data_IF_335945589132
#
_entry.id   IF_335945589132
#
_cell.length_a   1.000
_cell.length_b   1.000
_cell.length_c   1.000
_cell.angle_alpha   90.00
_cell.angle_beta   90.00
_cell.angle_gamma   90.00
#
_symmetry.space_group_name_H-M   'P 1'
#
loop_
_entity.id
_entity.type
_entity.pdbx_description
1 polymer ?
#
# COMPACT_ATOMS: atom_id res chain seq x y z
N UNK A 1 8.89 18.89 39.36
CA UNK A 1 8.34 19.20 40.35
C UNK A 1 10.04 19.89 41.07
N UNK A 2 11.00 18.86 41.24
CA UNK A 2 12.31 19.83 41.84
C UNK A 2 12.79 20.97 41.01
N UNK A 3 12.98 21.16 39.81
CA UNK A 3 12.85 22.56 39.15
C UNK A 3 12.35 23.40 39.34
N UNK A 4 10.55 23.23 39.82
CA UNK A 4 9.45 23.91 40.13
C UNK A 4 9.59 24.35 41.12
N UNK A 5 10.51 23.94 42.57
CA UNK A 5 10.70 24.26 43.84
C UNK A 5 11.75 24.80 43.92
N UNK A 6 13.06 24.87 43.14
CA UNK A 6 14.13 25.42 42.96
C UNK A 6 13.70 26.83 42.53
N UNK A 7 12.85 27.11 41.35
CA UNK A 7 12.87 28.36 40.78
C UNK A 7 11.88 29.34 41.69
N UNK A 8 10.86 28.87 42.69
CA UNK A 8 10.01 29.03 43.46
C UNK A 8 10.32 28.84 44.91
N UNK A 9 11.64 28.42 45.40
CA UNK A 9 12.68 28.90 46.25
C UNK A 9 12.20 29.78 47.19
N UNK A 10 12.67 31.09 46.43
CA UNK A 10 12.66 32.27 47.47
C UNK A 10 11.15 32.80 47.61
N UNK A 11 10.24 32.18 46.88
CA UNK A 11 9.04 31.94 47.39
C UNK A 11 8.61 31.33 49.04
N UNK A 12 8.97 30.12 48.42
CA UNK A 12 8.30 29.21 49.97
C UNK A 12 9.21 29.33 51.09
N UNK A 13 10.75 29.26 50.50
CA UNK A 13 11.75 28.72 51.81
C UNK A 13 12.62 29.85 52.16
N UNK A 14 12.24 31.44 51.37
CA UNK A 14 12.49 32.96 51.89
C UNK A 14 14.03 32.79 51.54
N UNK A 15 15.22 31.61 50.70
CA UNK A 15 16.17 31.39 50.68
C UNK A 15 16.12 31.85 48.89
N UNK A 16 17.64 32.00 48.40
CA UNK A 16 17.55 32.27 46.67
C UNK A 16 18.57 30.48 46.78
N UNK A 17 17.85 30.17 45.63
CA UNK A 17 19.18 29.07 44.93
C UNK A 17 20.07 29.04 45.08
N UNK A 18 21.46 28.26 45.10
CA UNK A 18 22.57 28.86 44.70
C UNK A 18 23.11 28.95 43.34
N UNK A 19 23.46 29.98 42.89
CA UNK A 19 23.97 30.10 41.49
C UNK A 19 24.74 28.82 40.61
N UNK A 20 25.16 28.41 39.82
CA UNK A 20 25.90 27.29 39.23
C UNK A 20 27.36 27.43 39.74
N UNK A 21 27.73 28.53 39.76
CA UNK A 21 29.08 28.65 40.32
C UNK A 21 29.21 28.54 41.82
N UNK A 22 28.27 29.36 42.82
CA UNK A 22 27.94 28.27 44.41
C UNK A 22 27.94 27.07 44.13
N UNK A 23 27.00 26.61 43.63
CA UNK A 23 26.98 25.24 43.09
C UNK A 23 28.15 23.87 43.14
N UNK A 24 29.10 25.01 42.34
CA UNK A 24 30.29 24.02 42.23
C UNK A 24 31.68 24.28 43.20
N UNK A 25 31.27 25.11 43.84
CA UNK A 25 31.59 25.36 45.05
C UNK A 25 31.73 24.75 46.51
N UNK A 26 30.05 24.55 46.16
CA UNK A 26 29.46 24.12 47.74
C UNK A 26 29.86 22.31 46.84
N UNK A 27 29.57 21.94 45.94
CA UNK A 27 29.92 20.24 45.22
C UNK A 27 31.27 20.40 45.61
N UNK A 28 32.18 21.30 45.70
CA UNK A 28 33.79 20.82 46.38
C UNK A 28 33.87 20.88 47.69
N UNK A 29 33.32 21.34 48.40
CA UNK A 29 33.55 21.53 50.15
C UNK A 29 32.78 20.51 50.07
N UNK A 30 32.27 19.45 49.88
CA UNK A 30 31.74 17.97 50.31
C UNK A 30 32.85 17.02 50.73
N UNK A 31 32.21 16.49 51.08
CA UNK A 31 33.22 14.79 51.32
C UNK A 31 33.30 14.06 50.29
N UNK A 32 34.36 13.34 50.04
CA UNK A 32 34.25 12.23 48.85
C UNK A 32 33.06 11.15 48.60
N UNK A 33 32.82 10.99 50.04
CA UNK A 33 31.82 10.01 49.95
C UNK A 33 30.45 10.62 49.69
N UNK A 34 30.42 11.98 49.94
CA UNK A 34 28.99 12.07 49.27
C UNK A 34 28.88 12.78 47.83
N UNK A 35 30.80 13.37 47.21
CA UNK A 35 30.34 13.26 45.89
C UNK A 35 30.56 12.43 45.18
N UNK A 36 31.17 10.84 45.27
CA UNK A 36 30.87 9.38 44.65
C UNK A 36 28.84 9.60 44.70
N UNK A 37 28.26 9.37 45.85
CA UNK A 37 27.05 9.71 45.93
C UNK A 37 25.93 10.34 44.81
N UNK A 38 26.53 11.08 44.84
CA UNK A 38 25.99 12.08 43.87
C UNK A 38 26.18 12.11 42.31
N UNK A 39 27.46 11.34 41.94
CA UNK A 39 27.93 11.49 41.10
C UNK A 39 27.25 9.97 40.47
N UNK A 40 27.18 8.76 41.65
CA UNK A 40 27.13 7.51 41.11
C UNK A 40 25.50 7.63 40.75
N UNK A 41 24.22 8.50 41.80
CA UNK A 41 23.08 8.74 41.33
C UNK A 41 22.53 9.21 40.18
N UNK A 42 23.67 10.53 39.98
CA UNK A 42 23.31 10.75 37.70
C UNK A 42 23.48 10.51 37.22
N UNK A 43 24.27 9.57 37.52
CA UNK A 43 25.30 8.25 36.38
C UNK A 43 23.43 7.91 36.42
N UNK A 44 23.49 6.67 37.15
CA UNK A 44 22.16 6.02 37.13
C UNK A 44 21.14 6.71 36.31
N UNK A 45 21.03 8.33 37.22
CA UNK A 45 19.54 8.53 36.53
C UNK A 45 19.85 8.78 34.89
N UNK A 46 20.55 9.13 34.02
CA UNK A 46 21.31 9.81 32.74
C UNK A 46 21.09 7.97 32.32
N UNK A 47 21.58 6.79 33.06
CA UNK A 47 21.48 5.75 32.36
C UNK A 47 19.91 5.39 32.02
N UNK A 48 19.07 5.67 32.95
CA UNK A 48 17.43 5.36 32.91
C UNK A 48 17.02 5.94 31.63
N UNK A 49 17.79 7.48 31.78
CA UNK A 49 16.74 8.78 30.95
C UNK A 49 17.34 7.87 29.39
N UNK A 50 18.55 7.36 29.05
CA UNK A 50 19.04 6.80 27.93
C UNK A 50 18.41 5.65 27.52
N UNK A 51 18.36 4.74 28.44
CA UNK A 51 17.64 3.74 27.73
C UNK A 51 15.62 3.72 27.90
N UNK A 52 14.96 5.16 29.09
CA UNK A 52 13.78 5.07 28.33
C UNK A 52 13.56 5.23 26.72
N UNK A 53 14.32 6.52 26.98
CA UNK A 53 14.50 7.18 25.61
C UNK A 53 14.69 6.55 24.07
N UNK A 54 15.67 5.39 24.48
CA UNK A 54 15.74 4.34 23.54
C UNK A 54 14.48 3.53 23.21
N UNK A 55 14.47 2.79 24.49
CA UNK A 55 12.81 1.74 24.32
C UNK A 55 11.80 2.49 23.93
N UNK A 56 11.24 3.54 24.26
CA UNK A 56 10.41 4.70 24.02
C UNK A 56 10.88 4.38 22.36
N UNK A 57 11.82 4.87 21.89
CA UNK A 57 11.88 5.11 20.51
C UNK A 57 11.77 3.84 19.44
N UNK A 58 12.10 2.71 19.99
CA UNK A 58 12.23 1.41 19.38
C UNK A 58 10.52 0.82 19.58
N UNK A 59 10.03 1.05 20.59
CA UNK A 59 8.66 0.98 20.77
C UNK A 59 7.22 1.63 19.96
N UNK A 60 7.85 3.02 19.41
CA UNK A 60 6.95 3.81 18.51
C UNK A 60 7.63 3.20 16.97
N UNK A 61 8.63 2.92 16.75
CA UNK A 61 9.04 2.47 15.60
C UNK A 61 8.26 1.31 15.16
N UNK A 62 8.98 0.40 16.21
CA UNK A 62 7.57 -0.90 15.96
C UNK A 62 6.23 -1.20 15.50
N UNK A 63 5.87 -0.29 16.67
CA UNK A 63 4.18 0.04 16.35
C UNK A 63 3.80 0.40 15.09
N UNK A 64 4.72 1.34 14.32
CA UNK A 64 4.76 2.30 12.95
C UNK A 64 5.21 0.71 12.22
N UNK A 65 5.82 0.11 12.15
CA UNK A 65 6.03 -0.80 11.27
C UNK A 65 5.04 -1.81 11.24
N UNK A 66 4.38 -2.32 12.47
CA UNK A 66 3.13 -3.18 12.70
C UNK A 66 1.71 -2.84 11.78
N UNK A 67 1.70 -1.13 11.96
CA UNK A 67 0.74 -0.92 11.38
C UNK A 67 1.01 -0.45 9.76
N UNK A 68 2.18 -0.49 9.57
CA UNK A 68 2.43 -0.65 8.00
C UNK A 68 2.37 -1.52 7.21
N UNK A 69 2.20 -3.07 8.19
CA UNK A 69 2.48 -4.49 7.64
C UNK A 69 0.68 -4.75 7.81
N UNK A 70 -0.21 -4.23 9.02
CA UNK A 70 -0.98 -4.66 8.65
C UNK A 70 -1.79 -3.81 7.50
N UNK A 71 -1.96 -2.16 7.24
CA UNK A 71 -2.20 -1.90 6.06
C UNK A 71 -1.87 -2.28 4.89
N UNK A 72 -0.62 -2.86 4.43
CA UNK A 72 0.37 -3.08 3.38
C UNK A 72 -0.66 -4.77 3.03
N UNK A 73 -1.31 -5.75 4.47
CA UNK A 73 -1.86 -6.90 4.03
C UNK A 73 -3.17 -6.78 3.85
N UNK A 74 -3.83 -5.53 4.32
CA UNK A 74 -5.45 -5.06 4.01
C UNK A 74 -5.36 -4.49 2.53
N UNK A 75 -4.36 -3.48 2.01
CA UNK A 75 -4.34 -3.51 0.92
C UNK A 75 -4.05 -4.87 -0.65
N UNK A 76 -3.27 -5.65 -0.32
CA UNK A 76 -3.29 -7.28 -0.88
C UNK A 76 -4.40 -7.82 -0.84
N UNK A 77 -5.13 -7.72 0.16
CA UNK A 77 -6.13 -8.87 0.68
C UNK A 77 -7.43 -8.20 -0.50
N UNK A 78 -7.88 -6.25 -0.21
CA UNK A 78 -8.97 -6.25 -1.05
C UNK A 78 -8.23 -6.11 -2.40
N UNK A 79 -7.14 -5.52 -2.73
CA UNK A 79 -7.10 -5.43 -4.31
C UNK A 79 -6.50 -6.80 -5.16
N UNK A 80 -5.83 -7.57 -4.32
CA UNK A 80 -6.05 -8.77 -5.16
C UNK A 80 -7.38 -10.06 -5.60
N UNK A 81 -8.27 -9.32 -4.23
CA UNK A 81 -9.73 -10.00 -4.64
C UNK A 81 -10.27 -8.94 -5.79
N UNK A 82 -10.31 -7.82 -5.46
CA UNK A 82 -10.35 -6.99 -6.94
C UNK A 82 -10.77 -7.21 -8.18
N UNK A 83 -8.93 -7.61 -8.29
CA UNK A 83 -8.70 -7.69 -9.44
C UNK A 83 -8.37 -8.98 -10.24
N UNK A 84 -9.19 -10.39 -9.51
CA UNK A 84 -9.52 -11.60 -9.46
C UNK A 84 -11.44 -11.31 -10.29
N UNK A 85 -11.80 -10.12 -9.76
CA UNK A 85 -13.64 -10.21 -9.73
C UNK A 85 -13.72 -9.27 -10.99
N UNK A 86 -12.48 -8.49 -11.04
CA UNK A 86 -12.33 -7.43 -12.51
C UNK A 86 -12.45 -8.72 -13.76
N UNK A 87 -11.21 -9.40 -13.79
CA UNK A 87 -10.90 -10.52 -14.84
C UNK A 87 -12.23 -11.15 -15.26
N UNK A 88 -12.50 -11.58 -13.78
CA UNK A 88 -14.13 -12.64 -13.99
C UNK A 88 -15.17 -12.11 -15.17
N UNK A 89 -15.33 -10.77 -14.34
CA UNK A 89 -16.33 -9.95 -15.24
C UNK A 89 -15.91 -9.38 -16.49
N UNK A 90 -14.80 -9.02 -17.22
CA UNK A 90 -13.90 -9.03 -17.69
C UNK A 90 -14.19 -10.40 -19.16
N UNK A 91 -13.90 -11.34 -18.47
CA UNK A 91 -14.25 -12.73 -19.14
C UNK A 91 -15.47 -12.73 -19.57
N UNK A 92 -17.15 -12.47 -18.73
CA UNK A 92 -17.91 -12.64 -19.17
C UNK A 92 -18.43 -11.94 -19.60
N UNK A 93 -18.00 -10.58 -19.90
CA UNK A 93 -18.43 -9.53 -20.77
C UNK A 93 -17.74 -10.06 -22.56
N UNK A 94 -16.62 -10.46 -22.42
CA UNK A 94 -15.48 -11.22 -23.46
C UNK A 94 -16.57 -12.04 -24.22
N UNK A 95 -17.04 -13.38 -23.67
CA UNK A 95 -17.46 -14.22 -23.87
C UNK A 95 -19.15 -14.20 -24.72
N UNK A 96 -19.71 -13.31 -23.95
CA UNK A 96 -21.20 -12.33 -24.55
C UNK A 96 -21.10 -11.70 -25.70
N UNK A 97 -19.96 -10.74 -26.05
CA UNK A 97 -19.63 -10.25 -27.30
C UNK A 97 -19.10 -11.21 -28.17
N UNK A 98 -18.61 -12.35 -27.93
CA UNK A 98 -18.19 -13.51 -28.67
C UNK A 98 -19.03 -14.30 -29.11
N UNK A 99 -20.13 -14.42 -28.69
CA UNK A 99 -21.43 -15.04 -29.16
C UNK A 99 -22.64 -14.12 -29.91
N UNK A 100 -22.60 -13.33 -29.61
CA UNK A 100 -22.86 -12.15 -30.77
C UNK A 100 -22.04 -11.63 -31.92
N UNK A 101 -20.58 -11.99 -31.84
CA UNK A 101 -19.79 -11.55 -33.43
C UNK A 101 -20.14 -13.13 -34.17
N UNK A 102 -19.98 -14.31 -33.00
CA UNK A 102 -20.37 -15.72 -34.08
C UNK A 102 -21.87 -15.65 -34.40
N UNK A 103 -22.58 -15.57 -33.69
CA UNK A 103 -24.60 -14.80 -34.57
C UNK A 103 -23.99 -14.42 -36.01
N UNK A 104 -23.32 -12.88 -35.83
CA UNK A 104 -23.16 -11.97 -36.96
C UNK A 104 -22.47 -12.46 -38.07
N UNK A 105 -21.79 -13.30 -37.76
CA UNK A 105 -20.56 -13.87 -38.80
C UNK A 105 -21.44 -15.20 -39.36
N UNK A 106 -23.09 -15.49 -39.00
CA UNK A 106 -23.59 -16.82 -39.82
C UNK A 106 -22.76 -18.00 -38.84
N UNK A 107 -22.41 -18.03 -37.47
CA UNK A 107 -22.10 -19.21 -37.75
C UNK A 107 -22.49 -20.66 -37.04
N UNK A 108 -22.60 -21.64 -36.94
CA UNK A 108 -23.39 -22.52 -36.42
C UNK A 108 -24.15 -22.37 -35.38
N UNK A 109 -25.42 -22.80 -35.91
CA UNK A 109 -26.08 -22.85 -35.09
C UNK A 109 -26.12 -23.62 -33.60
N UNK A 110 -25.74 -24.94 -33.55
CA UNK A 110 -25.55 -25.69 -32.58
C UNK A 110 -24.38 -25.18 -31.46
N UNK A 111 -23.31 -24.79 -32.07
CA UNK A 111 -22.36 -24.12 -31.24
C UNK A 111 -22.52 -22.90 -30.50
N UNK A 112 -23.73 -22.42 -31.57
CA UNK A 112 -24.31 -20.78 -31.10
C UNK A 112 -24.58 -21.65 -29.54
N UNK A 113 -25.86 -22.25 -29.66
CA UNK A 113 -27.01 -22.78 -29.04
C UNK A 113 -26.03 -23.25 -28.18
N UNK A 114 -24.81 -23.73 -27.80
CA UNK A 114 -24.38 -24.01 -26.85
C UNK A 114 -23.59 -23.35 -26.29
N UNK A 115 -23.07 -22.16 -26.76
CA UNK A 115 -22.31 -20.75 -26.18
C UNK A 115 -22.96 -20.43 -25.54
N UNK A 116 -24.54 -20.12 -25.78
CA UNK A 116 -25.45 -19.70 -25.10
C UNK A 116 -26.07 -19.78 -23.78
N UNK A 117 -26.36 -21.57 -23.92
CA UNK A 117 -26.29 -22.08 -22.51
C UNK A 117 -25.14 -21.76 -21.55
N UNK A 118 -23.97 -22.18 -22.11
CA UNK A 118 -22.26 -22.05 -20.99
C UNK A 118 -22.64 -20.79 -20.47
N UNK A 119 -22.91 -19.87 -21.16
CA UNK A 119 -22.90 -18.56 -20.34
C UNK A 119 -23.97 -18.12 -19.78
N UNK A 120 -25.16 -18.46 -19.69
CA UNK A 120 -26.41 -18.54 -19.40
C UNK A 120 -25.86 -19.13 -17.73
N UNK A 121 -25.22 -20.43 -17.58
CA UNK A 121 -25.26 -20.81 -17.03
C UNK A 121 -24.26 -19.97 -15.59
N UNK A 122 -23.70 -19.23 -16.43
CA UNK A 122 -22.54 -18.67 -15.66
C UNK A 122 -22.74 -16.82 -14.80
N UNK A 123 -24.59 -16.86 -15.31
CA UNK A 123 -25.37 -15.62 -15.19
C UNK A 123 -24.70 -15.24 -13.29
N UNK A 124 -25.24 -16.63 -12.56
CA UNK A 124 -25.73 -16.87 -11.30
C UNK A 124 -23.74 -16.16 -10.85
N UNK A 125 -23.13 -16.28 -11.18
CA UNK A 125 -21.22 -16.58 -10.69
C UNK A 125 -21.40 -15.16 -11.12
N UNK A 126 -21.51 -14.65 -12.41
CA UNK A 126 -21.52 -13.11 -12.60
C UNK A 126 -22.49 -12.32 -11.56
N UNK A 127 -23.34 -12.54 -11.14
CA UNK A 127 -24.04 -11.40 -10.39
C UNK A 127 -23.51 -11.75 -8.94
N UNK A 128 -23.08 -12.40 -8.90
CA UNK A 128 -22.98 -13.03 -7.18
C UNK A 128 -21.59 -12.17 -7.54
N UNK A 129 -20.04 -12.10 -8.26
CA UNK A 129 -18.80 -11.51 -8.15
C UNK A 129 -19.03 -10.19 -8.74
N UNK A 130 -20.05 -9.67 -8.96
CA UNK A 130 -20.76 -8.22 -9.59
C UNK A 130 -21.45 -7.49 -8.12
N UNK A 131 -21.72 -7.95 -6.87
CA UNK A 131 -22.03 -7.97 -6.03
C UNK A 131 -20.90 -8.16 -5.06
N UNK A 132 -19.86 -8.86 -4.86
CA UNK A 132 -18.68 -8.67 -4.59
C UNK A 132 -18.07 -7.52 -4.30
N UNK A 133 -17.42 -7.35 -5.85
CA UNK A 133 -16.72 -6.32 -6.38
C UNK A 133 -17.79 -4.55 -5.48
N UNK A 134 -18.55 -4.79 -5.98
CA UNK A 134 -19.60 -3.29 -5.04
C UNK A 134 -19.19 -3.24 -3.61
N UNK A 135 -18.92 -4.43 -3.03
CA UNK A 135 -18.60 -4.41 -1.26
C UNK A 135 -17.54 -4.11 -1.28
N UNK A 136 -16.56 -4.60 -1.80
CA UNK A 136 -15.24 -4.38 -1.74
C UNK A 136 -14.73 -3.22 -2.06
N UNK A 137 -15.40 -2.42 -3.14
CA UNK A 137 -15.37 -1.33 -3.91
C UNK A 137 -15.56 -0.24 -2.21
N UNK A 138 -16.12 -0.31 -1.67
CA UNK A 138 -16.68 0.17 -0.46
C UNK A 138 -15.60 -0.16 0.78
N UNK A 139 -15.10 -1.10 1.04
CA UNK A 139 -14.05 -1.26 1.91
C UNK A 139 -12.76 -0.66 1.02
N UNK A 140 -12.70 -1.12 -0.06
CA UNK A 140 -11.47 -0.27 -0.28
C UNK A 140 -11.10 1.46 -0.27
N UNK A 141 -12.29 2.22 0.24
CA UNK A 141 -12.65 3.60 0.55
C UNK A 141 -12.38 3.48 2.02
N UNK A 142 -12.88 2.61 2.59
CA UNK A 142 -12.84 2.16 4.96
C UNK A 142 -10.96 2.47 4.60
N UNK A 143 -10.35 1.84 3.49
CA UNK A 143 -8.67 0.95 3.95
C UNK A 143 -8.14 2.67 4.12
N UNK A 144 -8.64 3.77 3.39
CA UNK A 144 -7.97 4.97 2.92
C UNK A 144 -7.82 5.59 4.42
N UNK A 145 -9.49 5.76 4.80
CA UNK A 145 -9.76 6.34 6.10
C UNK A 145 -9.08 5.74 7.49
N UNK A 146 -9.15 4.43 7.30
CA UNK A 146 -8.55 3.92 8.48
C UNK A 146 -6.69 3.78 8.66
N UNK A 147 -6.42 4.05 7.84
CA UNK A 147 -4.59 4.34 7.24
C UNK A 147 -4.51 5.05 6.73
N UNK A 148 -4.84 6.37 7.00
CA UNK A 148 -4.74 7.88 6.37
C UNK A 148 -3.35 8.13 6.77
N UNK A 149 -3.01 8.47 8.12
CA UNK A 149 -1.89 9.26 8.44
C UNK A 149 -0.64 8.20 7.59
N UNK A 150 -0.57 6.97 7.65
CA UNK A 150 0.30 5.96 7.38
C UNK A 150 0.51 6.48 5.62
N UNK A 151 -0.87 6.15 4.86
CA UNK A 151 -0.41 7.05 3.60
C UNK A 151 0.18 8.64 3.56
N UNK A 152 -0.36 9.38 4.16
CA UNK A 152 0.31 10.67 4.28
C UNK A 152 1.15 10.57 4.15
N UNK A 153 2.01 9.94 5.55
CA UNK A 153 3.17 9.72 5.38
C UNK A 153 3.94 9.10 4.93
N UNK A 154 3.86 8.60 3.77
CA UNK A 154 4.20 7.77 2.78
C UNK A 154 4.31 7.63 1.53
N UNK A 155 5.71 8.82 0.65
CA UNK A 155 5.80 9.21 -0.73
C UNK A 155 4.85 8.69 -1.48
N UNK A 156 3.82 9.56 -2.20
CA UNK A 156 2.73 9.41 -3.15
C UNK A 156 1.71 8.16 -2.68
N UNK A 157 1.88 7.77 -1.65
CA UNK A 157 0.95 6.27 -1.63
C UNK A 157 -0.63 6.70 -1.17
N UNK A 158 -0.99 8.00 -0.78
CA UNK A 158 -2.06 8.18 -0.45
C UNK A 158 -2.54 8.59 -1.84
N UNK A 159 -2.09 9.02 -2.91
CA UNK A 159 -2.91 9.22 -4.21
C UNK A 159 -2.66 8.27 -5.34
N UNK A 160 -1.87 7.33 -4.90
CA UNK A 160 -1.38 5.99 -5.61
C UNK A 160 -3.31 4.99 -5.23
N UNK A 161 -3.42 4.86 -4.02
CA UNK A 161 -4.33 4.61 -3.58
C UNK A 161 -6.03 5.22 -3.76
N UNK A 162 -5.80 6.42 -3.85
CA UNK A 162 -7.26 7.16 -4.64
C UNK A 162 -7.35 6.58 -5.50
N UNK A 163 -6.47 7.07 -6.18
CA UNK A 163 -6.32 6.59 -7.99
C UNK A 163 -6.75 5.26 -8.33
N UNK A 164 -6.44 3.89 -7.76
CA UNK A 164 -6.88 2.81 -7.60
C UNK A 164 -8.38 2.61 -7.28
N UNK A 165 -8.78 3.38 -6.10
CA UNK A 165 -10.49 3.70 -5.74
C UNK A 165 -11.31 4.50 -7.13
N UNK A 166 -10.47 5.24 -7.40
CA UNK A 166 -11.42 5.99 -9.09
C UNK A 166 -10.97 4.69 -10.35
N UNK A 167 -10.60 4.10 -10.31
CA UNK A 167 -10.44 2.82 -11.16
C UNK A 167 -11.09 1.72 -11.04
N UNK A 168 -11.25 1.62 -9.81
CA UNK A 168 -12.17 0.38 -9.38
C UNK A 168 -13.39 1.02 -9.72
N UNK A 169 -13.64 2.19 -9.07
CA UNK A 169 -15.26 2.79 -9.41
C UNK A 169 -15.66 2.88 -10.51
N UNK A 170 -14.55 3.17 -11.48
CA UNK A 170 -15.41 2.72 -12.91
C UNK A 170 -15.49 2.13 -13.80
N UNK A 171 -15.14 0.85 -13.33
CA UNK A 171 -15.44 -0.70 -13.37
C UNK A 171 -16.96 -1.05 -12.45
N UNK A 172 -17.10 -0.75 -11.35
CA UNK A 172 -17.98 -0.45 -10.90
C UNK A 172 -19.47 0.23 -11.24
N UNK A 173 -18.97 1.12 -11.81
CA UNK A 173 -20.23 2.03 -12.37
C UNK A 173 -20.89 1.76 -13.93
N UNK A 174 -19.61 0.18 -14.02
CA UNK A 174 -20.46 0.06 -15.68
C UNK A 174 -20.42 -1.70 -15.72
N UNK A 175 -20.27 -2.09 -14.65
CA UNK A 175 -20.61 -3.15 -14.74
C UNK A 175 -21.92 -3.97 -14.24
N UNK A 176 -23.52 -2.58 -14.60
CA UNK A 176 -24.63 -3.04 -14.66
C UNK A 176 -25.04 -3.29 -15.89
N UNK A 177 -25.01 -3.85 -16.84
CA UNK A 177 -25.26 -4.88 -17.75
C UNK A 177 -26.60 -5.52 -17.68
N UNK A 178 -27.31 -5.82 -18.46
CA UNK A 178 -28.36 -6.39 -18.53
C UNK A 178 -27.85 -8.49 -18.85
N UNK A 179 -28.40 -8.88 -17.84
CA UNK A 179 -27.64 -10.13 -17.77
C UNK A 179 -29.27 -11.27 -18.53
N UNK A 180 -28.69 -11.62 -19.19
CA UNK A 180 -29.55 -12.71 -20.25
C UNK A 180 -30.27 -13.80 -19.45
N UNK A 181 -31.82 -13.60 -19.42
CA UNK A 181 -32.42 -14.91 -18.79
C UNK A 181 -33.40 -15.08 -19.67
N UNK A 182 -32.91 -16.95 -20.50
CA UNK A 182 -33.91 -17.13 -21.31
C UNK A 182 -34.49 -18.47 -21.19
N UNK A 183 -35.45 -18.66 -21.59
CA UNK A 183 -36.05 -20.33 -21.77
C UNK A 183 -35.50 -20.69 -22.78
N UNK A 184 -35.19 -21.82 -22.23
CA UNK A 184 -34.46 -22.94 -23.59
C UNK A 184 -35.39 -24.05 -24.58
N UNK A 185 -36.61 -23.97 -23.99
CA UNK A 185 -38.06 -24.61 -24.37
C UNK A 185 -38.12 -23.90 -25.54
N UNK A 186 -38.26 -22.26 -25.45
CA UNK A 186 -38.31 -21.34 -27.01
C UNK A 186 -37.38 -21.61 -27.96
N UNK A 187 -38.30 -21.99 -29.42
CA UNK A 187 -37.24 -21.99 -30.87
C UNK A 187 -36.74 -20.80 -30.90
N UNK A 188 -36.74 -19.96 -30.22
CA UNK A 188 -36.52 -18.40 -30.60
C UNK A 188 -35.31 -17.95 -29.67
N UNK A 189 -34.83 -19.24 -29.17
CA UNK A 189 -34.11 -18.09 -27.71
C UNK A 189 -32.67 -17.31 -27.78
N UNK A 190 -32.21 -17.31 -29.38
CA UNK A 190 -31.48 -17.13 -29.96
C UNK A 190 -31.38 -15.54 -29.88
N UNK A 191 -32.83 -15.49 -30.50
CA UNK A 191 -33.34 -14.05 -31.13
C UNK A 191 -33.43 -13.34 -29.57
N UNK A 192 -33.94 -13.93 -28.44
CA UNK A 192 -34.06 -13.57 -27.28
C UNK A 192 -33.04 -13.10 -26.73
N UNK A 193 -32.04 -13.70 -26.94
CA UNK A 193 -30.71 -13.75 -26.10
C UNK A 193 -30.25 -12.15 -26.43
N UNK A 194 -30.21 -11.86 -28.05
CA UNK A 194 -29.74 -10.62 -28.60
C UNK A 194 -30.46 -9.39 -28.38
N UNK A 195 -31.84 -9.44 -27.60
CA UNK A 195 -32.46 -8.45 -27.15
C UNK A 195 -31.95 -7.93 -25.61
N UNK A 196 -31.34 -8.90 -25.02
CA UNK A 196 -30.64 -8.55 -23.95
C UNK A 196 -28.90 -7.79 -24.31
N UNK A 197 -28.34 -8.32 -25.09
CA UNK A 197 -26.98 -8.21 -25.60
C UNK A 197 -26.77 -6.81 -26.05
N UNK A 198 -26.31 -5.94 -25.02
CA UNK A 198 -25.83 -4.41 -25.59
C UNK A 198 -24.54 -4.19 -25.68
N UNK A 199 -24.21 -4.39 -27.14
CA UNK A 199 -22.56 -5.21 -27.79
C UNK A 199 -21.93 -3.69 -26.86
N UNK A 200 -22.39 -2.40 -27.20
CA UNK A 200 -21.21 -1.25 -26.90
C UNK A 200 -21.53 -1.23 -25.48
N UNK A 201 -22.50 -1.44 -24.56
CA UNK A 201 -22.13 -1.90 -22.74
C UNK A 201 -21.12 -2.57 -22.35
N UNK A 202 -21.71 -3.90 -23.18
CA UNK A 202 -20.64 -4.91 -22.57
C UNK A 202 -18.95 -4.81 -23.05
N UNK A 203 -18.66 -3.82 -24.37
CA UNK A 203 -17.98 -3.65 -24.86
C UNK A 203 -16.76 -2.49 -24.01
N UNK A 204 -17.46 -1.78 -23.82
CA UNK A 204 -17.06 -0.39 -22.85
C UNK A 204 -16.42 -1.46 -21.31
N UNK A 205 -17.85 -2.39 -20.81
CA UNK A 205 -17.17 -2.62 -19.63
C UNK A 205 -16.32 -3.16 -19.47
N UNK A 206 -15.63 -4.25 -20.86
CA UNK A 206 -14.97 -5.25 -21.00
C UNK A 206 -13.24 -4.77 -21.03
N UNK A 207 -13.15 -3.48 -21.94
CA UNK A 207 -11.85 -2.54 -22.23
C UNK A 207 -12.07 -1.65 -20.73
N UNK A 208 -12.97 -1.36 -19.79
CA UNK A 208 -12.94 -0.29 -18.46
C UNK A 208 -11.90 -1.79 -17.79
N UNK A 209 -12.84 -2.83 -17.48
CA UNK A 209 -12.02 -4.03 -16.88
C UNK A 209 -10.72 -4.21 -17.25
N UNK A 210 -10.22 -4.17 -18.53
CA UNK A 210 -8.68 -4.56 -19.34
C UNK A 210 -8.01 -3.12 -18.83
N UNK A 211 -8.13 -2.13 -18.49
CA UNK A 211 -7.18 -0.67 -18.51
C UNK A 211 -7.52 -0.88 -16.74
N UNK A 212 -8.27 -1.14 -16.18
CA UNK A 212 -8.50 -1.24 -14.86
C UNK A 212 -7.52 -2.47 -13.90
N UNK A 213 -7.67 -3.38 -14.42
CA UNK A 213 -6.58 -4.66 -14.07
C UNK A 213 -5.32 -4.20 -14.14
N UNK A 214 -4.46 -3.97 -14.85
CA UNK A 214 -3.66 -3.36 -14.87
C UNK A 214 -2.81 -2.21 -14.12
N UNK A 215 -3.63 -1.35 -13.74
CA UNK A 215 -3.41 -0.06 -13.19
C UNK A 215 -3.51 -0.62 -11.61
N UNK A 216 -4.84 -1.41 -11.25
CA UNK A 216 -4.95 -1.77 -9.63
C UNK A 216 -4.18 -2.38 -9.14
N UNK A 217 -3.18 -3.81 -9.91
CA UNK A 217 -2.37 -4.40 -9.42
C UNK A 217 -1.24 -3.60 -8.91
N UNK A 218 -0.87 -3.25 -10.29
CA UNK A 218 0.48 -2.32 -10.76
C UNK A 218 0.50 -1.31 -9.09
N UNK A 219 -0.35 -0.56 -9.16
CA UNK A 219 -0.47 0.65 -8.08
C UNK A 219 -0.50 0.02 -6.75
N UNK A 220 -1.30 -1.02 -6.31
CA UNK A 220 -1.62 -1.69 -5.28
C UNK A 220 -0.24 -2.51 -4.74
N UNK A 221 0.73 -3.26 -5.46
CA UNK A 221 1.89 -3.68 -5.67
C UNK A 221 2.93 -2.47 -5.22
N UNK A 222 2.77 -1.44 -5.76
CA UNK A 222 3.74 -0.28 -5.27
C UNK A 222 3.31 0.27 -3.89
N UNK A 223 2.50 0.69 -3.77
CA UNK A 223 2.12 1.00 -2.02
C UNK A 223 2.23 -0.31 -1.34
N UNK A 224 2.19 -1.39 -1.36
CA UNK A 224 2.35 -2.65 -0.83
C UNK A 224 3.89 -2.52 -0.35
N UNK A 225 4.73 -2.56 -2.07
CA UNK A 225 6.14 -2.54 -1.68
C UNK A 225 6.95 -1.57 -0.97
N UNK A 226 6.16 0.19 -0.89
CA UNK A 226 6.42 1.20 -0.13
C UNK A 226 6.87 0.58 1.41
N UNK A 227 5.28 0.41 1.63
CA UNK A 227 4.87 0.34 3.08
C UNK A 227 5.86 -1.22 3.82
N UNK A 228 6.09 -1.95 3.14
CA UNK A 228 6.73 -3.28 3.70
C UNK A 228 8.27 -3.01 3.74
N UNK A 229 8.48 -2.06 2.54
CA UNK A 229 9.89 -2.02 2.70
C UNK A 229 10.68 -0.96 3.72
N UNK A 230 11.12 -1.07 4.01
CA UNK A 230 12.77 -0.69 5.03
C UNK A 230 12.71 1.21 3.69
N UNK A 231 12.02 1.53 4.23
CA UNK A 231 11.93 3.54 4.11
C UNK A 231 13.26 3.46 5.04
N UNK A 232 14.58 3.64 4.55
CA UNK A 232 15.12 4.52 5.17
C UNK A 232 14.27 6.08 5.10
N UNK A 233 14.29 6.39 6.27
CA UNK A 233 13.73 7.73 7.12
C UNK A 233 13.56 8.80 5.67
N UNK A 234 12.87 9.72 4.96
CA UNK A 234 13.87 10.71 4.12
C UNK A 234 14.65 11.39 4.89
N UNK A 235 16.15 11.03 4.76
CA UNK A 235 16.93 11.99 5.72
C UNK A 235 17.49 12.98 4.76
N UNK A 236 16.90 14.51 4.80
CA UNK A 236 17.21 15.41 4.11
C UNK A 236 18.66 15.67 3.88
N UNK A 237 19.40 14.90 5.29
CA UNK A 237 20.99 14.82 4.54
C UNK A 237 21.24 13.59 4.19
N UNK A 238 20.82 12.35 4.24
CA UNK A 238 20.85 11.59 3.09
C UNK A 238 20.56 11.98 1.19
N UNK A 239 19.41 12.52 1.25
CA UNK A 239 18.88 13.05 -0.38
C UNK A 239 20.17 14.52 -0.21
N UNK A 240 20.68 15.27 0.67
CA UNK A 240 21.84 16.12 -0.01
C UNK A 240 22.50 15.82 -0.29
N UNK A 241 23.52 14.46 0.36
CA UNK A 241 24.26 13.63 0.14
C UNK A 241 24.50 12.93 -1.19
N UNK A 242 23.50 12.33 -1.17
CA UNK A 242 23.17 11.77 -2.36
C UNK A 242 23.14 12.90 -3.65
N UNK A 243 22.78 14.01 -3.76
CA UNK A 243 22.38 15.00 -4.71
C UNK A 243 24.37 15.40 -4.99
N UNK A 244 25.00 15.71 -3.76
CA UNK A 244 25.82 16.18 -3.73
C UNK A 244 27.15 15.54 -4.47
N UNK A 245 27.16 14.24 -3.84
CA UNK A 245 28.34 12.89 -4.60
C UNK A 245 27.32 11.88 -5.28
N UNK A 246 26.30 12.45 -6.54
CA UNK A 246 25.96 11.96 -7.18
C UNK A 246 26.71 11.23 -9.06
N UNK A 247 27.99 12.28 -8.53
CA UNK A 247 28.57 11.93 -9.61
C UNK A 247 29.46 10.72 -9.24
N UNK A 248 29.81 10.47 -7.84
CA UNK A 248 30.68 9.56 -6.75
C UNK A 248 29.73 8.09 -7.44
N UNK A 249 28.43 7.93 -7.61
CA UNK A 249 27.79 6.75 -7.85
C UNK A 249 27.44 6.69 -9.61
N UNK A 250 27.45 7.32 -10.08
CA UNK A 250 27.09 7.36 -11.66
C UNK A 250 29.22 6.77 -11.98
N UNK A 251 29.87 6.89 -11.52
CA UNK A 251 31.35 6.62 -11.39
C UNK A 251 31.48 5.42 -10.62
N UNK A 252 30.87 4.83 -9.43
CA UNK A 252 30.97 3.50 -8.80
C UNK A 252 30.13 2.38 -9.92
N UNK A 253 29.09 3.19 -10.17
CA UNK A 253 28.07 1.71 -11.21
C UNK A 253 28.85 1.56 -12.28
N UNK A 254 29.59 2.48 -12.88
CA UNK A 254 30.34 2.58 -14.37
C UNK A 254 31.45 1.29 -14.13
N UNK A 255 31.70 1.63 -12.96
CA UNK A 255 33.19 0.27 -12.82
C UNK A 255 32.76 -1.05 -12.49
N UNK A 256 31.26 -0.90 -11.35
CA UNK A 256 31.06 -1.97 -11.57
C UNK A 256 30.34 -3.15 -12.54
N UNK A 257 29.56 -2.40 -13.68
CA UNK A 257 29.31 -2.38 -14.91
C UNK A 257 30.71 -3.37 -15.73
N UNK A 258 31.85 -2.56 -15.45
CA UNK A 258 32.90 -2.84 -16.35
C UNK A 258 33.77 -4.35 -15.70
N UNK A 259 33.51 -4.43 -14.00
CA UNK A 259 34.16 -5.42 -13.52
C UNK A 259 33.46 -6.91 -13.98
N UNK A 260 31.38 -6.54 -14.31
CA UNK A 260 30.02 -7.39 -14.55
C UNK A 260 30.98 -7.90 -16.09
N UNK A 261 31.18 -7.14 -17.04
CA UNK A 261 31.86 -7.27 -18.11
C UNK A 261 32.91 -8.15 -18.43
N UNK A 262 33.78 -7.74 -17.97
CA UNK A 262 35.19 -8.69 -17.27
C UNK A 262 35.42 -10.29 -17.01
N UNK A 263 33.93 -9.66 -15.68
CA UNK A 263 34.12 -11.85 -15.74
C UNK A 263 33.22 -12.29 -16.43
N UNK A 264 32.09 -12.11 -17.05
CA UNK A 264 31.17 -12.63 -17.96
C UNK A 264 32.19 -12.74 -19.10
N UNK A 265 33.12 -11.75 -19.50
CA UNK A 265 34.63 -12.46 -20.93
C UNK A 265 35.48 -13.55 -20.70
N UNK A 266 35.41 -13.57 -19.17
CA UNK A 266 36.43 -14.84 -18.51
C UNK A 266 35.75 -15.99 -18.45
N UNK A 267 34.47 -16.24 -18.59
CA UNK A 267 33.55 -17.28 -18.12
C UNK A 267 33.57 -17.83 -19.60
N UNK A 268 33.92 -17.33 -20.71
CA UNK A 268 33.79 -18.22 -22.13
C UNK A 268 34.74 -18.19 -22.50
N UNK A 269 36.44 -18.75 -22.32
CA UNK A 269 37.01 -19.37 -22.12
C UNK A 269 37.53 -19.97 -21.21
N UNK A 270 36.70 -21.23 -20.80
CA UNK A 270 37.71 -22.14 -20.32
C UNK A 270 37.07 -23.70 -20.75
N UNK A 271 38.26 -23.74 -22.01
CA UNK A 271 38.55 -25.30 -22.80
C UNK A 271 38.51 -26.51 -21.65
#
# INVERSE_FOLDING_TARGET
MSLILYWQAPKIFGAKPFNFSELVIWFDNLSESFKTAIISSLLTIIGFLIAFQSATKNWKDQLVANIRLDASNNIDLIYTRISELINSIKIYADMNLQIVEKIGAGGDLNEIANDIRYITSQNEKFLSERQELSILHGQAYQLIGRYSIIFMSTLNSFDQINKNNEFVKLVADRMWVLVPVLDFSNPKFVEHYLSFVNVEKYSDLAQQCSETYTYVTTMAGNVRGKLTGRFMEFNLSLFYNLLKNGWAFTDYWFKVKKIGKKVSNKSINID
#
